data_IF_077838342161
#
_entry.id   IF_077838342161
#
_cell.length_a   1.000
_cell.length_b   1.000
_cell.length_c   1.000
_cell.angle_alpha   90.00
_cell.angle_beta   90.00
_cell.angle_gamma   90.00
#
_symmetry.space_group_name_H-M   'P 1'
#
loop_
_entity.id
_entity.type
_entity.pdbx_description
1 polymer ?
#
# COMPACT_ATOMS: atom_id res chain seq x y z
N UNK A 1 11.45 1.82 -9.46
CA UNK A 1 11.93 3.42 -9.58
C UNK A 1 12.63 3.79 -8.14
N UNK A 2 14.16 3.34 -7.69
CA UNK A 2 14.58 3.89 -6.57
C UNK A 2 15.75 4.62 -6.46
N UNK A 3 15.30 5.85 -5.27
CA UNK A 3 16.40 7.29 -5.62
C UNK A 3 16.89 6.92 -4.35
N UNK A 4 18.23 7.44 -4.50
CA UNK A 4 19.15 7.66 -2.86
C UNK A 4 18.41 8.60 -1.45
N UNK A 5 18.83 8.40 -0.84
CA UNK A 5 18.06 9.58 0.24
C UNK A 5 19.50 10.32 0.69
N UNK A 6 19.28 11.48 0.32
CA UNK A 6 20.65 12.49 0.86
C UNK A 6 19.61 13.40 2.02
N UNK A 7 20.36 13.61 3.17
CA UNK A 7 20.02 14.99 3.72
C UNK A 7 20.67 16.03 3.17
N UNK A 8 20.00 17.19 3.22
CA UNK A 8 18.43 17.61 3.37
C UNK A 8 17.62 17.33 2.46
N UNK A 9 16.64 16.58 2.72
CA UNK A 9 15.26 16.29 2.28
C UNK A 9 15.29 17.50 1.19
N UNK A 10 15.31 17.44 -0.70
CA UNK A 10 15.27 18.30 -1.21
C UNK A 10 13.67 18.30 -1.74
N UNK A 11 13.37 19.23 -2.57
CA UNK A 11 11.86 19.29 -2.54
C UNK A 11 11.45 18.42 -3.69
N UNK A 12 10.64 18.10 -4.40
CA UNK A 12 10.46 16.85 -5.09
C UNK A 12 9.49 17.30 -6.30
N UNK A 13 10.01 16.79 -7.83
CA UNK A 13 8.72 17.36 -9.19
C UNK A 13 7.71 15.93 -8.69
N UNK A 14 6.79 16.89 -9.04
CA UNK A 14 5.23 16.52 -8.95
C UNK A 14 4.93 15.49 -10.21
N UNK A 15 5.91 14.98 -10.88
CA UNK A 15 5.83 13.65 -12.30
C UNK A 15 6.21 12.77 -11.76
N UNK A 16 5.63 11.53 -12.24
CA UNK A 16 6.30 10.22 -12.84
C UNK A 16 6.24 8.95 -11.15
N UNK A 17 4.65 8.87 -11.37
CA UNK A 17 4.33 7.64 -10.20
C UNK A 17 2.49 7.17 -11.32
N UNK A 18 2.17 6.00 -10.98
CA UNK A 18 0.79 5.84 -11.00
C UNK A 18 0.00 6.06 -9.62
N UNK A 19 -0.95 7.42 -9.83
CA UNK A 19 -1.60 7.91 -9.48
C UNK A 19 -2.44 6.85 -8.12
N UNK A 20 -2.34 5.90 -8.52
CA UNK A 20 -3.15 4.84 -7.87
C UNK A 20 -2.39 4.34 -5.98
N UNK A 21 -0.97 4.05 -6.13
CA UNK A 21 -0.16 4.09 -5.04
C UNK A 21 0.30 5.20 -4.22
N UNK A 22 -0.22 6.31 -4.66
CA UNK A 22 0.50 7.62 -4.13
C UNK A 22 -0.46 7.76 -2.85
N UNK A 23 0.79 8.07 -1.59
CA UNK A 23 -0.03 8.23 0.01
C UNK A 23 -0.52 9.50 -0.05
N UNK A 24 -1.31 9.42 1.02
CA UNK A 24 -2.23 11.00 1.22
C UNK A 24 -1.79 11.70 1.56
N UNK A 25 -0.06 11.75 2.19
CA UNK A 25 0.61 13.08 2.73
C UNK A 25 1.35 13.52 1.42
N UNK A 26 1.32 12.29 0.47
CA UNK A 26 1.80 13.13 -0.93
C UNK A 26 0.54 13.81 -1.91
N UNK A 27 -0.49 13.40 -1.45
CA UNK A 27 -1.62 14.33 -2.73
C UNK A 27 -2.28 15.18 -1.62
N UNK A 28 -1.98 15.22 -0.63
CA UNK A 28 -2.10 16.08 0.39
C UNK A 28 -0.93 18.02 0.59
N UNK A 29 -0.24 17.10 -0.11
CA UNK A 29 0.62 18.29 -0.59
C UNK A 29 1.81 18.54 0.78
N UNK A 30 2.02 17.77 1.80
CA UNK A 30 3.20 17.32 2.45
C UNK A 30 4.68 18.14 1.77
N UNK A 31 5.58 19.27 2.00
CA UNK A 31 6.56 19.80 2.01
C UNK A 31 7.69 18.46 1.63
N UNK A 32 7.59 17.54 2.58
CA UNK A 32 8.77 16.67 2.60
C UNK A 32 7.57 15.02 3.16
N UNK A 33 8.74 14.12 2.23
CA UNK A 33 8.07 12.61 2.60
C UNK A 33 9.52 11.74 2.73
N UNK A 34 9.29 10.41 3.10
CA UNK A 34 9.90 9.55 3.28
C UNK A 34 9.38 8.07 2.84
N UNK A 35 10.33 7.23 3.88
CA UNK A 35 10.12 5.77 3.71
C UNK A 35 8.66 5.43 3.93
N UNK A 36 7.71 6.14 4.63
CA UNK A 36 6.51 6.31 4.88
C UNK A 36 5.55 5.85 3.61
N UNK A 37 5.57 6.67 2.68
CA UNK A 37 5.50 6.53 1.15
C UNK A 37 5.10 5.30 0.59
N UNK A 38 6.72 4.77 0.63
CA UNK A 38 6.45 3.64 0.26
C UNK A 38 5.86 1.85 0.84
N UNK A 39 5.64 2.53 2.20
CA UNK A 39 4.72 1.26 2.92
C UNK A 39 3.31 1.53 2.48
N UNK A 40 2.89 2.69 2.12
CA UNK A 40 1.33 3.12 1.62
C UNK A 40 1.54 2.02 0.65
N UNK A 41 2.19 2.12 -0.32
CA UNK A 41 2.24 1.89 -1.49
C UNK A 41 2.16 0.50 -1.39
N UNK A 42 3.24 -0.07 -0.51
CA UNK A 42 3.22 -1.77 -0.14
C UNK A 42 1.43 -2.36 0.38
N UNK A 43 1.10 -1.41 1.08
CA UNK A 43 -0.80 -1.32 1.55
C UNK A 43 -1.31 -1.58 0.11
N UNK A 44 -1.33 -0.51 -0.19
CA UNK A 44 -1.98 -0.35 -1.83
C UNK A 44 -2.29 -1.69 -2.70
N UNK A 45 -0.60 -1.96 -3.04
CA UNK A 45 -0.57 -3.65 -3.73
C UNK A 45 -0.54 -5.21 -2.57
N UNK A 46 -0.79 -5.05 -1.86
CA UNK A 46 -0.98 -5.96 -0.81
C UNK A 46 -2.50 -6.05 -0.97
N UNK A 47 -3.09 -5.02 -0.64
CA UNK A 47 -4.64 -5.40 -1.00
C UNK A 47 -5.19 -5.44 -2.56
N UNK A 48 -4.64 -4.82 -3.33
CA UNK A 48 -5.09 -5.32 -4.69
C UNK A 48 -4.43 -6.96 -5.31
N UNK A 49 -3.39 -7.48 -4.46
CA UNK A 49 -2.83 -9.10 -4.61
C UNK A 49 -3.89 -9.59 -4.26
N UNK A 50 -5.05 -9.14 -3.26
CA UNK A 50 -6.55 -10.17 -3.30
C UNK A 50 -7.57 -10.12 -4.03
N UNK A 51 -7.76 -8.99 -4.18
CA UNK A 51 -9.19 -8.40 -5.13
C UNK A 51 -8.67 -8.78 -7.02
N UNK A 52 -7.42 -8.91 -6.91
CA UNK A 52 -7.13 -8.73 -8.64
C UNK A 52 -7.08 -7.35 -9.00
N UNK A 53 -7.84 -6.39 -8.84
CA UNK A 53 -7.98 -4.78 -9.13
C UNK A 53 -6.98 -3.68 -8.53
N UNK A 54 -6.95 -2.80 -8.55
CA UNK A 54 -6.20 -1.87 -8.06
C UNK A 54 -7.00 -1.26 -6.78
N UNK A 55 -6.47 -0.86 -5.46
CA UNK A 55 -6.68 -0.89 -4.12
C UNK A 55 -7.95 0.39 -4.40
N UNK A 56 -7.47 1.51 -5.19
CA UNK A 56 -7.52 2.84 -5.03
C UNK A 56 -6.87 3.72 -6.66
N UNK A 57 -8.19 3.66 -7.60
CA UNK A 57 -8.42 3.87 -8.73
C UNK A 57 -8.75 5.34 -9.28
N UNK A 58 -8.25 6.22 -8.77
CA UNK A 58 -8.85 7.05 -8.75
C UNK A 58 -8.33 7.91 -9.89
N UNK A 59 -9.37 9.02 -11.07
CA UNK A 59 -8.72 9.30 -12.33
C UNK A 59 -8.06 10.93 -12.22
N UNK A 60 -7.78 11.46 -10.75
CA UNK A 60 -7.47 12.59 -10.21
C UNK A 60 -6.57 12.60 -8.89
N UNK A 61 -6.13 13.43 -8.64
CA UNK A 61 -5.73 13.55 -7.28
C UNK A 61 -6.32 14.00 -6.25
N UNK A 62 -8.14 14.60 -6.35
CA UNK A 62 -8.80 15.15 -5.68
C UNK A 62 -9.98 13.83 -5.97
N UNK A 63 -10.14 12.95 -6.84
CA UNK A 63 -10.90 11.27 -6.90
C UNK A 63 -10.24 10.38 -6.29
N UNK A 64 -8.74 10.11 -6.18
CA UNK A 64 -8.14 9.75 -5.78
C UNK A 64 -7.84 9.55 -4.09
N UNK A 65 -8.01 11.19 -3.88
CA UNK A 65 -8.13 11.28 -2.17
C UNK A 65 -9.67 10.52 -1.50
N UNK A 66 -10.42 10.90 -2.19
CA UNK A 66 -11.77 11.21 -2.20
C UNK A 66 -11.98 9.09 -1.53
N UNK A 67 -11.51 8.54 -2.52
CA UNK A 67 -11.45 7.13 -2.98
C UNK A 67 -11.08 6.70 -1.67
N UNK A 68 -9.51 7.20 -1.04
CA UNK A 68 -8.89 6.63 0.13
C UNK A 68 -9.86 7.07 1.50
N UNK A 69 -10.34 8.14 1.33
CA UNK A 69 -11.19 8.33 2.38
C UNK A 69 -12.78 8.18 2.74
N UNK A 70 -13.27 7.46 1.32
CA UNK A 70 -14.45 6.42 1.25
C UNK A 70 -14.15 5.53 2.03
N UNK A 71 -13.13 4.51 2.03
CA UNK A 71 -12.48 3.16 2.83
C UNK A 71 -11.86 3.55 3.95
N UNK A 72 -11.00 4.43 4.37
CA UNK A 72 -10.31 4.71 5.61
C UNK A 72 -10.91 5.51 6.28
N UNK A 73 -12.27 6.73 5.81
CA UNK A 73 -12.26 7.38 6.52
C UNK A 73 -11.62 9.02 6.52
N UNK A 74 -12.27 9.98 6.67
CA UNK A 74 -11.58 11.32 6.28
C UNK A 74 -10.76 11.47 7.58
N UNK A 75 -9.92 11.61 7.43
CA UNK A 75 -8.51 12.00 8.43
C UNK A 75 -8.80 13.03 9.49
N UNK A 76 -9.49 13.07 10.77
CA UNK A 76 -9.39 14.20 11.78
C UNK A 76 -8.12 14.30 12.37
N UNK A 77 -7.74 15.41 13.62
CA UNK A 77 -7.09 15.70 14.27
C UNK A 77 -7.18 14.90 15.31
N UNK A 78 -7.65 13.78 15.69
CA UNK A 78 -7.72 12.78 16.90
C UNK A 78 -6.60 11.56 16.15
N UNK A 79 -7.15 11.36 14.88
CA UNK A 79 -6.06 10.57 14.06
C UNK A 79 -4.62 11.01 13.15
N UNK A 80 -4.93 12.09 12.72
CA UNK A 80 -3.93 12.39 12.46
C UNK A 80 -3.43 14.12 12.48
N UNK A 81 -3.21 14.42 13.58
CA UNK A 81 -2.83 15.75 14.34
C UNK A 81 -2.70 16.97 13.38
N UNK A 82 -1.67 16.79 12.59
CA UNK A 82 -1.33 18.08 11.55
C UNK A 82 -1.72 18.11 10.15
N UNK A 83 -2.94 17.13 10.19
CA UNK A 83 -3.70 16.89 8.79
C UNK A 83 -4.41 18.47 8.35
N UNK A 84 -4.30 19.07 9.28
CA UNK A 84 -4.97 20.70 8.85
C UNK A 84 -3.81 21.30 8.28
N UNK A 85 -2.83 21.46 8.51
CA UNK A 85 -1.77 21.91 8.27
C UNK A 85 -1.11 21.42 6.85
N UNK A 86 -1.75 20.49 6.34
CA UNK A 86 -1.58 20.02 4.74
C UNK A 86 -1.92 21.04 3.90
N UNK A 87 -0.95 21.50 2.57
CA UNK A 87 -1.80 22.74 1.88
C UNK A 87 -2.93 22.60 0.89
N UNK A 88 -3.11 20.99 0.51
CA UNK A 88 -4.14 20.47 -0.17
C UNK A 88 -5.29 20.09 0.56
N UNK A 89 -4.98 19.94 2.27
CA UNK A 89 -6.47 19.55 2.69
C UNK A 89 -7.16 20.82 2.90
N UNK A 90 -8.38 20.57 2.76
CA UNK A 90 -9.76 21.51 2.67
C UNK A 90 -10.52 21.08 3.84
N UNK A 91 -10.87 21.78 4.41
CA UNK A 91 -11.69 21.71 5.76
C UNK A 91 -13.30 21.36 5.19
N UNK A 92 -13.51 21.33 4.16
CA UNK A 92 -14.97 21.78 3.41
C UNK A 92 -14.73 20.22 3.04
N UNK A 93 -14.09 19.08 2.96
CA UNK A 93 -14.10 17.63 2.49
C UNK A 93 -15.22 16.75 2.98
N UNK A 94 -16.06 16.02 2.34
CA UNK A 94 -17.00 14.81 2.43
C UNK A 94 -16.23 14.39 4.11
N UNK A 95 -17.28 14.21 5.21
CA UNK A 95 -16.72 13.62 6.30
C UNK A 95 -17.19 12.14 5.99
N UNK A 96 -15.98 11.46 5.76
CA UNK A 96 -16.79 9.68 5.91
C UNK A 96 -15.92 9.10 6.57
N UNK A 97 -16.95 7.68 7.66
CA UNK A 97 -16.71 7.20 8.47
C UNK A 97 -15.66 5.61 7.30
N UNK A 98 -15.29 5.15 8.49
CA UNK A 98 -14.24 4.12 8.18
C UNK A 98 -14.72 2.99 7.74
N UNK A 99 -15.00 2.10 6.43
CA UNK A 99 -15.37 1.07 6.05
C UNK A 99 -14.84 -0.30 6.59
N UNK A 100 -14.85 -0.54 8.36
CA UNK A 100 -14.20 -1.43 8.76
C UNK A 100 -14.28 -3.10 7.54
N UNK A 101 -15.76 -3.27 7.81
CA UNK A 101 -16.06 -4.58 6.87
C UNK A 101 -15.46 -4.33 5.59
N UNK A 102 -15.74 -3.41 4.97
CA UNK A 102 -14.96 -3.22 3.43
C UNK A 102 -13.61 -3.54 3.33
N UNK A 103 -12.65 -2.78 4.09
CA UNK A 103 -11.61 -3.40 4.33
C UNK A 103 -11.25 -4.69 4.58
N UNK A 104 -11.80 -5.55 6.00
CA UNK A 104 -11.81 -6.62 5.95
C UNK A 104 -12.11 -7.70 4.15
N UNK A 105 -12.91 -7.66 4.06
CA UNK A 105 -13.53 -8.13 2.60
C UNK A 105 -12.72 -8.37 1.52
N UNK A 106 -11.81 -6.97 1.28
CA UNK A 106 -10.39 -7.05 0.72
C UNK A 106 -9.77 -8.13 0.91
N UNK A 107 -9.19 -8.77 2.14
CA UNK A 107 -8.48 -9.56 2.44
C UNK A 107 -9.05 -10.67 3.05
N UNK A 108 -10.35 -11.22 2.26
CA UNK A 108 -10.83 -12.38 2.54
C UNK A 108 -11.35 -12.73 3.63
N UNK A 109 -11.71 -11.72 4.72
CA UNK A 109 -11.76 -11.75 5.89
C UNK A 109 -10.45 -12.14 6.70
N UNK A 110 -9.27 -12.73 6.29
CA UNK A 110 -7.88 -12.77 7.17
C UNK A 110 -8.24 -11.82 7.93
N UNK A 111 -8.24 -12.16 9.71
CA UNK A 111 -7.64 -11.21 10.30
C UNK A 111 -6.26 -10.57 10.23
N UNK A 112 -5.53 -11.84 10.60
CA UNK A 112 -4.15 -11.09 10.35
C UNK A 112 -4.13 -10.82 9.34
N UNK A 113 -4.34 -10.95 7.69
CA UNK A 113 -3.85 -10.21 6.47
C UNK A 113 -4.63 -8.67 6.72
N UNK A 114 -5.98 -8.98 7.58
CA UNK A 114 -6.65 -7.44 7.77
C UNK A 114 -5.94 -6.29 8.66
N UNK A 115 -5.02 -6.89 10.00
CA UNK A 115 -4.34 -6.56 11.02
C UNK A 115 -2.77 -5.60 9.92
N UNK A 116 -2.54 -6.44 9.08
CA UNK A 116 -1.24 -5.86 8.42
C UNK A 116 -1.59 -4.78 7.47
N UNK A 117 -2.43 -4.89 6.72
CA UNK A 117 -3.30 -4.12 5.54
C UNK A 117 -3.38 -2.33 6.08
N UNK A 118 -4.41 -2.97 7.66
CA UNK A 118 -4.94 -1.31 8.38
C UNK A 118 -3.67 -0.89 9.04
N UNK A 119 -2.22 -1.21 9.51
CA UNK A 119 -1.11 -0.73 9.60
C UNK A 119 -0.63 -0.14 8.16
N UNK A 120 -0.67 -0.80 7.33
CA UNK A 120 -0.26 -0.49 5.85
C UNK A 120 -0.76 0.93 5.36
N UNK A 121 -2.16 0.80 5.93
CA UNK A 121 -2.73 2.26 5.08
C UNK A 121 -2.99 2.93 6.08
N UNK A 122 -2.41 3.38 7.30
CA UNK A 122 -2.72 4.27 7.98
C UNK A 122 -2.18 5.67 7.52
N UNK A 123 -3.09 6.38 7.44
CA UNK A 123 -2.65 7.76 6.92
C UNK A 123 -1.95 8.64 7.38
N UNK A 124 -1.54 8.57 8.55
CA UNK A 124 -0.60 9.58 9.43
C UNK A 124 0.65 8.73 9.33
N UNK A 125 1.58 9.18 8.52
CA UNK A 125 2.59 8.41 8.22
C UNK A 125 4.06 8.41 9.31
N UNK A 126 3.63 9.18 10.50
CA UNK A 126 4.23 9.11 11.48
C UNK A 126 4.23 7.90 12.22
N UNK A 127 3.27 6.89 12.28
CA UNK A 127 2.49 6.25 12.91
C UNK A 127 2.49 4.80 12.01
N UNK A 128 2.74 5.06 11.21
CA UNK A 128 2.26 4.23 10.03
C UNK A 128 3.41 3.30 9.66
N UNK A 129 3.26 1.67 10.24
CA UNK A 129 3.83 0.49 9.63
C UNK A 129 5.22 0.74 9.04
N UNK A 130 6.49 0.81 9.55
CA UNK A 130 8.05 0.78 8.69
C UNK A 130 8.32 -1.01 8.30
N UNK A 131 8.69 -0.91 7.41
CA UNK A 131 9.12 -2.15 6.64
C UNK A 131 10.00 -3.18 7.82
N UNK A 132 10.58 -3.03 9.19
CA UNK A 132 11.13 -4.02 10.14
C UNK A 132 10.21 -4.14 10.51
N UNK A 133 8.88 -3.31 11.06
CA UNK A 133 8.30 -4.02 11.70
C UNK A 133 6.67 -5.06 10.68
N UNK A 134 6.67 -4.64 9.58
CA UNK A 134 6.03 -5.60 8.47
C UNK A 134 6.82 -6.95 8.36
N UNK A 135 7.77 -6.81 8.40
CA UNK A 135 8.94 -8.07 8.44
C UNK A 135 8.72 -9.36 9.26
N UNK A 136 7.71 -8.43 10.48
CA UNK A 136 7.85 -9.32 11.77
C UNK A 136 6.54 -9.71 12.15
N UNK A 137 5.64 -9.35 11.14
CA UNK A 137 4.12 -9.63 11.50
C UNK A 137 3.82 -10.85 11.49
N UNK A 138 2.96 -11.06 11.96
CA UNK A 138 2.20 -12.48 12.25
C UNK A 138 1.75 -12.98 10.98
N UNK A 139 1.69 -12.23 10.08
CA UNK A 139 0.85 -12.77 8.78
C UNK A 139 2.08 -13.35 8.00
N UNK A 140 3.84 -13.11 8.13
CA UNK A 140 4.65 -13.77 7.92
C UNK A 140 5.31 -15.01 8.32
N UNK A 141 4.50 -15.21 9.82
CA UNK A 141 5.11 -15.92 10.48
C UNK A 141 5.18 -17.35 10.12
N UNK A 142 6.44 -18.16 10.09
CA UNK A 142 6.33 -19.55 9.13
C UNK A 142 6.59 -19.14 7.48
N UNK A 143 6.92 -17.96 7.29
CA UNK A 143 7.44 -17.64 6.32
C UNK A 143 9.03 -18.17 5.87
N UNK A 144 9.47 -18.78 5.45
CA UNK A 144 10.84 -19.06 5.01
C UNK A 144 11.01 -18.37 3.62
N UNK A 145 11.89 -17.13 3.37
CA UNK A 145 11.77 -16.90 1.40
C UNK A 145 13.06 -18.05 1.06
N UNK A 146 13.72 -18.81 1.35
CA UNK A 146 14.57 -19.51 0.65
C UNK A 146 14.04 -20.81 0.42
N UNK A 147 12.93 -21.38 1.49
CA UNK A 147 12.08 -22.65 0.71
C UNK A 147 11.33 -22.46 0.11
N UNK A 148 10.60 -21.22 0.10
CA UNK A 148 9.24 -20.75 -1.08
C UNK A 148 10.36 -20.58 -2.80
N UNK A 149 11.17 -19.76 -2.28
CA UNK A 149 11.89 -20.05 -4.06
C UNK A 149 12.31 -21.00 -4.78
N UNK A 150 13.03 -21.88 -3.90
CA UNK A 150 13.01 -23.32 -4.25
C UNK A 150 12.04 -24.00 -4.50
N UNK A 151 10.82 -23.78 -4.09
CA UNK A 151 9.57 -24.21 -4.35
C UNK A 151 8.72 -23.91 -5.48
N UNK A 152 8.68 -22.40 -6.09
CA UNK A 152 8.51 -21.71 -7.29
C UNK A 152 9.33 -21.94 -8.43
N UNK A 153 10.49 -22.48 -8.09
CA UNK A 153 11.52 -23.01 -9.42
C UNK A 153 10.84 -24.10 -9.52
N UNK A 154 11.30 -25.17 -8.92
CA UNK A 154 10.34 -26.70 -9.02
C UNK A 154 9.38 -26.44 -9.55
N UNK A 155 8.35 -25.84 -9.27
CA UNK A 155 6.87 -25.70 -9.69
C UNK A 155 6.79 -25.79 -11.25
N UNK A 156 7.69 -24.03 -11.53
CA UNK A 156 7.82 -23.96 -13.33
C UNK A 156 8.63 -25.39 -14.16
N UNK A 157 9.37 -26.20 -13.25
CA UNK A 157 10.01 -27.25 -13.92
C UNK A 157 8.88 -28.08 -14.27
N UNK A 158 7.84 -28.72 -13.47
CA UNK A 158 6.99 -29.23 -13.47
C UNK A 158 5.73 -29.24 -14.58
N UNK A 159 5.51 -27.99 -14.91
CA UNK A 159 4.82 -27.73 -16.07
C UNK A 159 4.84 -27.78 -17.41
N UNK A 160 6.80 -27.89 -17.65
CA UNK A 160 6.56 -28.27 -19.15
C UNK A 160 6.69 -29.72 -19.08
N UNK A 161 5.71 -30.74 -19.33
CA UNK A 161 5.78 -31.80 -19.92
C UNK A 161 6.06 -31.79 -21.26
N UNK A 162 7.59 -32.80 -21.48
CA UNK A 162 8.02 -32.86 -22.54
C UNK A 162 7.68 -34.41 -23.67
N UNK A 163 7.46 -34.35 -24.52
CA UNK A 163 6.96 -35.63 -25.29
C UNK A 163 8.52 -36.36 -25.34
N UNK A 164 8.70 -37.45 -25.85
CA UNK A 164 9.12 -38.96 -26.10
C UNK A 164 10.46 -38.30 -27.29
N UNK A 165 10.26 -36.82 -27.76
CA UNK A 165 11.51 -36.61 -28.91
C UNK A 165 11.53 -34.94 -28.35
N UNK A 166 11.55 -34.53 -26.99
CA UNK A 166 11.97 -33.20 -26.04
C UNK A 166 11.37 -32.14 -26.75
N UNK A 167 10.15 -32.08 -27.40
CA UNK A 167 9.22 -30.78 -27.55
C UNK A 167 8.11 -30.64 -26.60
N UNK A 168 8.11 -29.26 -26.00
CA UNK A 168 7.26 -28.74 -25.00
C UNK A 168 5.50 -29.45 -25.94
N UNK A 169 5.27 -29.37 -24.55
CA UNK A 169 3.40 -30.24 -25.20
C UNK A 169 2.86 -28.60 -24.81
#
# INVERSE_FOLDING_TARGET
LGRAFSVPLKSYTHEIVTLWYRAPEVLLGSPSYGTPVDMWSLGCIFGEMYQGWPLFHGDSEIDQIFQIFILLGTPSGNDWPNVFLLPQFKSSFPKFKMQKTQLRQIVDNDEVAYDLLKRLLICDPTIRMAARYALEHSYFAGYDPKKTVSSITNAKTNHMQYDENNNVI
#
